data_IF_964892776943
#
_entry.id   IF_964892776943
#
_cell.length_a   1.000
_cell.length_b   1.000
_cell.length_c   1.000
_cell.angle_alpha   90.00
_cell.angle_beta   90.00
_cell.angle_gamma   90.00
#
_symmetry.space_group_name_H-M   'P 1'
#
loop_
_entity.id
_entity.type
_entity.pdbx_description
1 polymer ?
#
# COMPACT_ATOMS: atom_id res chain seq x y z
N UNK A 1 -9.70 42.45 -9.96
CA UNK A 1 -10.24 41.81 -8.63
C UNK A 1 -8.50 40.47 -8.33
N UNK A 2 -7.98 40.73 -7.74
CA UNK A 2 -6.78 39.92 -7.66
C UNK A 2 -7.10 38.17 -7.32
N UNK A 3 -6.53 37.34 -8.79
CA UNK A 3 -6.64 36.23 -8.83
C UNK A 3 -5.75 35.63 -7.50
N UNK A 4 -5.86 35.03 -6.87
CA UNK A 4 -5.00 34.09 -5.60
C UNK A 4 -4.90 33.14 -6.07
N UNK A 5 -3.94 32.56 -7.47
CA UNK A 5 -3.75 31.07 -7.69
C UNK A 5 -2.96 30.52 -6.51
N UNK A 6 -3.10 29.78 -5.33
CA UNK A 6 -2.24 29.13 -4.25
C UNK A 6 -1.43 28.12 -5.51
N UNK A 7 -0.39 27.40 -5.09
CA UNK A 7 0.26 26.70 -5.69
C UNK A 7 -0.02 25.48 -5.02
N UNK A 8 -0.77 24.87 -5.14
CA UNK A 8 -0.81 23.34 -4.20
C UNK A 8 0.32 21.99 -4.20
N UNK A 9 0.79 22.82 -3.68
CA UNK A 9 2.33 21.51 -3.81
C UNK A 9 1.47 20.18 -3.48
N UNK A 10 0.91 18.79 -3.86
CA UNK A 10 0.95 17.65 -3.98
C UNK A 10 2.34 16.89 -3.61
N UNK A 11 2.94 16.72 -2.78
CA UNK A 11 4.06 15.57 -2.56
C UNK A 11 2.91 14.29 -1.58
N UNK A 12 2.74 13.48 -2.67
CA UNK A 12 2.06 12.22 -2.79
C UNK A 12 2.94 10.87 -2.44
N UNK A 13 2.41 10.73 -1.10
CA UNK A 13 3.53 9.06 -0.95
C UNK A 13 3.12 7.60 -1.97
N UNK A 14 4.18 7.40 -2.97
CA UNK A 14 4.44 6.55 -3.85
C UNK A 14 4.89 5.02 -3.57
N UNK A 15 4.44 4.23 -3.53
CA UNK A 15 4.82 2.72 -3.27
C UNK A 15 5.30 1.95 -5.14
N UNK A 16 6.22 2.99 -5.64
CA UNK A 16 6.65 1.65 -6.66
C UNK A 16 7.02 0.49 -6.06
N UNK A 17 6.32 -0.60 -6.04
CA UNK A 17 6.52 -1.75 -6.17
C UNK A 17 7.19 -2.43 -7.14
N UNK A 18 8.58 -2.49 -7.36
CA UNK A 18 9.66 -3.50 -8.27
C UNK A 18 9.28 -4.84 -7.95
N UNK A 19 8.47 -5.73 -8.01
CA UNK A 19 8.71 -7.39 -8.03
C UNK A 19 9.65 -7.59 -8.78
N UNK A 20 11.31 -7.55 -8.47
CA UNK A 20 11.79 -8.65 -8.99
C UNK A 20 11.91 -9.95 -8.50
N UNK A 21 11.22 -10.55 -9.29
CA UNK A 21 11.59 -12.23 -9.37
C UNK A 21 13.26 -12.40 -9.81
N UNK A 22 14.17 -12.79 -8.64
CA UNK A 22 15.10 -13.45 -8.96
C UNK A 22 14.96 -14.95 -9.98
N UNK A 23 14.90 -14.91 -11.44
CA UNK A 23 15.06 -16.45 -11.72
C UNK A 23 16.82 -16.18 -12.74
N UNK A 24 17.02 -17.43 -12.45
CA UNK A 24 18.73 -17.34 -13.39
C UNK A 24 17.89 -17.80 -15.14
N UNK A 25 18.70 -17.78 -15.87
CA UNK A 25 18.99 -17.86 -17.48
C UNK A 25 18.95 -19.40 -17.60
N UNK A 26 18.42 -19.22 -18.51
CA UNK A 26 19.22 -20.82 -19.59
C UNK A 26 17.95 -22.00 -19.86
N UNK A 27 16.81 -21.83 -20.70
CA UNK A 27 17.26 -22.33 -22.47
C UNK A 27 15.83 -22.41 -23.40
N UNK A 28 16.47 -22.19 -24.47
CA UNK A 28 15.40 -21.97 -25.30
C UNK A 28 14.96 -23.18 -25.59
N UNK A 29 13.26 -23.81 -25.80
CA UNK A 29 12.97 -24.57 -27.41
C UNK A 29 11.11 -24.00 -27.35
N UNK A 30 11.73 -23.45 -28.50
CA UNK A 30 9.88 -23.16 -29.02
C UNK A 30 9.56 -24.37 -29.51
N UNK A 31 8.45 -24.35 -29.30
CA UNK A 31 7.11 -25.52 -30.03
C UNK A 31 5.63 -24.51 -29.94
N UNK A 32 5.11 -24.20 -30.75
CA UNK A 32 3.86 -23.37 -31.14
C UNK A 32 2.54 -24.36 -30.15
N UNK A 33 1.37 -23.55 -29.59
CA UNK A 33 0.39 -24.04 -29.72
C UNK A 33 -0.95 -23.11 -29.92
N UNK A 34 -1.54 -24.03 -30.63
CA UNK A 34 -2.45 -23.36 -31.24
C UNK A 34 -3.77 -23.36 -30.18
N UNK A 35 -4.76 -22.72 -29.80
CA UNK A 35 -5.75 -22.19 -28.99
C UNK A 35 -7.08 -23.23 -28.41
N UNK A 36 -7.15 -24.23 -27.30
CA UNK A 36 -8.20 -24.70 -26.96
C UNK A 36 -8.46 -23.98 -25.92
N UNK A 37 -9.99 -24.03 -26.17
CA UNK A 37 -10.78 -23.94 -25.14
C UNK A 37 -10.61 -23.58 -23.64
N UNK A 38 -11.11 -22.18 -22.75
CA UNK A 38 -11.29 -21.77 -22.03
C UNK A 38 -12.01 -22.41 -20.72
N UNK A 39 -11.30 -23.26 -20.26
CA UNK A 39 -11.96 -23.96 -18.79
C UNK A 39 -12.01 -22.55 -17.85
N UNK A 40 -12.84 -22.64 -16.64
CA UNK A 40 -12.97 -21.10 -15.82
C UNK A 40 -11.76 -22.18 -15.11
N UNK A 41 -10.83 -20.78 -14.51
CA UNK A 41 -9.71 -21.39 -13.71
C UNK A 41 -9.92 -21.25 -12.47
N UNK A 42 -9.89 -22.35 -11.54
CA UNK A 42 -10.15 -22.20 -10.24
C UNK A 42 -9.90 -20.71 -9.52
N UNK A 43 -10.81 -21.23 -8.57
CA UNK A 43 -11.21 -19.56 -7.85
C UNK A 43 -9.79 -19.66 -6.55
N UNK A 44 -8.81 -18.37 -7.06
CA UNK A 44 -7.18 -18.37 -6.46
C UNK A 44 -7.17 -17.84 -5.11
N UNK A 45 -8.43 -17.58 -4.90
CA UNK A 45 -8.63 -16.98 -3.28
C UNK A 45 -10.11 -18.02 -3.06
N UNK A 46 -10.01 -19.03 -1.24
CA UNK A 46 -11.34 -18.99 -1.20
C UNK A 46 -10.93 -18.26 0.91
N UNK A 47 -11.45 -17.64 1.14
CA UNK A 47 -11.46 -17.42 2.58
C UNK A 47 -12.47 -18.38 2.97
N UNK A 48 -12.13 -18.77 4.61
CA UNK A 48 -13.33 -19.72 4.90
C UNK A 48 -14.46 -19.04 5.67
N UNK A 49 -14.40 -17.51 5.83
CA UNK A 49 -15.40 -16.84 6.46
C UNK A 49 -15.39 -15.59 6.01
N UNK A 50 -15.25 -15.29 5.43
CA UNK A 50 -14.81 -13.17 4.94
C UNK A 50 -16.05 -13.45 3.97
N UNK A 51 -17.09 -12.58 4.35
CA UNK A 51 -18.64 -12.47 3.76
C UNK A 51 -18.38 -11.06 2.94
N UNK A 52 -18.15 -10.94 1.97
CA UNK A 52 -18.25 -9.14 1.38
C UNK A 52 -19.27 -8.57 0.84
N UNK A 53 -20.71 -9.30 1.17
CA UNK A 53 -21.66 -8.66 0.62
C UNK A 53 -22.28 -7.40 0.95
N UNK A 54 -21.79 -7.08 2.47
CA UNK A 54 -21.87 -5.71 2.96
C UNK A 54 -20.40 -4.64 2.41
N UNK A 55 -19.81 -5.16 1.32
CA UNK A 55 -19.28 -3.95 0.50
C UNK A 55 -19.52 -3.56 -0.65
N UNK A 56 -19.85 -2.20 -0.93
CA UNK A 56 -20.25 -1.93 -2.41
C UNK A 56 -19.55 -1.49 -3.00
N UNK A 57 -19.21 -1.86 -4.06
CA UNK A 57 -18.45 -1.67 -5.22
C UNK A 57 -19.08 -1.02 -6.27
N UNK A 58 -19.90 -0.43 -6.14
CA UNK A 58 -20.86 0.54 -7.38
C UNK A 58 -20.32 2.29 -6.49
N UNK A 59 -19.76 2.91 -8.04
CA UNK A 59 -19.07 4.30 -8.11
C UNK A 59 -20.13 4.94 -8.34
N UNK A 60 -21.62 4.65 -8.61
CA UNK A 60 -22.61 5.26 -7.95
C UNK A 60 -23.68 5.15 -6.61
N UNK A 61 -22.85 4.68 -5.92
CA UNK A 61 -23.88 4.78 -4.50
C UNK A 61 -22.62 5.16 -3.52
N UNK A 62 -22.92 6.38 -3.07
CA UNK A 62 -22.43 6.25 -1.70
C UNK A 62 -22.83 5.90 -0.32
N UNK A 63 -21.77 4.65 -0.13
CA UNK A 63 -22.08 4.09 1.57
C UNK A 63 -22.04 4.74 2.66
N UNK A 64 -21.77 6.29 2.67
CA UNK A 64 -21.15 7.05 3.55
C UNK A 64 -22.37 8.65 3.35
N UNK A 65 -22.62 9.15 5.00
CA UNK A 65 -23.54 10.31 4.08
C UNK A 65 -22.29 11.35 4.26
N UNK A 66 -22.25 11.81 2.70
CA UNK A 66 -21.56 12.66 1.97
C UNK A 66 -21.68 14.17 2.73
N UNK A 67 -22.19 14.48 3.84
CA UNK A 67 -22.63 15.52 4.38
C UNK A 67 -21.80 15.36 5.70
N UNK A 68 -21.53 14.07 6.29
CA UNK A 68 -20.94 14.04 7.77
C UNK A 68 -19.51 13.97 7.44
N UNK A 69 -18.85 14.44 8.64
CA UNK A 69 -17.30 14.76 8.51
C UNK A 69 -17.40 13.28 9.35
N UNK A 70 -15.80 12.49 9.04
CA UNK A 70 -15.99 11.08 9.04
C UNK A 70 -14.63 11.71 9.68
N UNK A 71 -13.64 12.69 9.46
CA UNK A 71 -12.20 12.85 9.79
C UNK A 71 -11.82 12.05 10.98
N UNK A 72 -10.52 11.54 11.19
CA UNK A 72 -10.20 10.79 12.51
C UNK A 72 -10.90 9.96 13.48
N UNK A 73 -12.21 9.57 12.45
CA UNK A 73 -13.01 8.31 13.00
C UNK A 73 -13.10 6.70 12.77
N UNK A 74 -13.58 6.13 13.07
CA UNK A 74 -13.67 4.44 13.31
C UNK A 74 -15.31 4.77 12.34
N UNK A 75 -15.47 4.27 11.20
CA UNK A 75 -16.71 4.47 11.04
C UNK A 75 -17.42 2.92 10.64
N UNK A 76 -18.73 3.18 10.29
CA UNK A 76 -19.89 1.46 10.77
C UNK A 76 -19.50 0.91 9.23
N UNK A 77 -19.21 1.40 8.21
CA UNK A 77 -18.81 1.08 6.73
C UNK A 77 -17.68 0.41 6.42
N UNK A 78 -17.77 -0.44 5.30
CA UNK A 78 -16.36 -0.51 4.67
C UNK A 78 -15.53 0.04 3.52
N UNK A 79 -14.54 -0.25 3.67
CA UNK A 79 -13.71 0.81 2.58
C UNK A 79 -14.78 0.56 0.95
N UNK A 80 -14.99 1.36 -0.02
CA UNK A 80 -15.49 1.10 -1.15
C UNK A 80 -14.24 0.97 -2.27
N UNK A 81 -14.34 0.04 -3.09
CA UNK A 81 -13.74 -0.19 -4.21
C UNK A 81 -14.41 -0.20 -5.55
N UNK A 82 -13.25 0.83 -6.86
CA UNK A 82 -14.18 0.85 -7.65
C UNK A 82 -13.52 0.62 -8.87
N UNK A 83 -13.76 -0.49 -9.90
CA UNK A 83 -12.92 -1.33 -11.00
C UNK A 83 -13.43 -0.83 -12.14
N UNK A 84 -12.39 -0.98 -13.30
CA UNK A 84 -12.07 -0.65 -14.74
C UNK A 84 -12.94 -1.87 -15.02
N UNK A 85 -14.12 -1.65 -16.29
CA UNK A 85 -14.62 -2.86 -16.61
C UNK A 85 -13.83 -3.94 -17.27
N UNK A 86 -12.58 -4.00 -17.67
CA UNK A 86 -11.43 -4.91 -17.87
C UNK A 86 -11.36 -5.81 -16.74
N UNK A 87 -11.16 -6.03 -15.87
CA UNK A 87 -10.82 -6.38 -15.03
C UNK A 87 -11.44 -7.99 -14.39
N UNK A 88 -10.54 -8.88 -14.06
CA UNK A 88 -11.89 -10.45 -13.94
C UNK A 88 -12.50 -10.26 -12.18
N UNK A 89 -13.18 -11.07 -12.08
CA UNK A 89 -13.77 -11.41 -10.91
C UNK A 89 -12.28 -11.43 -9.83
N UNK A 90 -11.89 -12.37 -10.14
CA UNK A 90 -10.62 -12.87 -8.90
C UNK A 90 -10.07 -11.46 -8.92
N UNK A 91 -9.63 -10.14 -9.42
CA UNK A 91 -9.39 -9.04 -9.25
C UNK A 91 -10.52 -8.53 -8.50
N UNK A 92 -11.62 -8.43 -8.61
CA UNK A 92 -12.92 -7.87 -7.95
C UNK A 92 -12.62 -8.44 -6.58
N UNK A 93 -12.80 -9.77 -6.36
CA UNK A 93 -13.02 -10.49 -4.92
C UNK A 93 -11.72 -9.95 -4.25
N UNK A 94 -10.51 -10.07 -4.83
CA UNK A 94 -8.90 -9.93 -4.47
C UNK A 94 -8.88 -8.63 -3.57
N UNK A 95 -9.59 -7.82 -4.44
CA UNK A 95 -8.85 -6.45 -3.67
C UNK A 95 -10.08 -5.66 -2.76
N UNK A 96 -11.15 -6.64 -2.70
CA UNK A 96 -12.47 -6.45 -1.48
C UNK A 96 -12.35 -7.19 -0.61
N UNK A 97 -11.89 -8.20 -0.47
CA UNK A 97 -11.39 -9.24 0.07
C UNK A 97 -10.20 -8.22 1.27
N UNK A 98 -9.18 -8.16 0.44
CA UNK A 98 -7.91 -7.90 1.44
C UNK A 98 -8.36 -6.17 1.84
N UNK A 99 -9.07 -5.28 1.45
CA UNK A 99 -9.62 -4.20 2.03
C UNK A 99 -10.63 -4.46 3.43
N UNK A 100 -11.39 -5.30 2.95
CA UNK A 100 -12.06 -5.84 4.13
C UNK A 100 -11.31 -6.31 5.46
N UNK A 101 -10.49 -7.32 5.05
CA UNK A 101 -9.36 -7.63 6.00
C UNK A 101 -8.82 -6.77 6.80
N UNK A 102 -8.37 -5.89 5.85
CA UNK A 102 -7.49 -4.62 6.61
C UNK A 102 -8.33 -3.60 7.26
N UNK A 103 -9.67 -3.47 7.47
CA UNK A 103 -10.44 -2.75 7.77
C UNK A 103 -11.03 -3.52 8.95
N UNK A 104 -11.15 -4.86 9.12
CA UNK A 104 -11.40 -5.76 10.20
C UNK A 104 -10.46 -6.27 11.39
N UNK A 105 -8.96 -6.02 10.70
CA UNK A 105 -7.92 -5.95 11.27
C UNK A 105 -7.22 -5.10 12.29
N UNK A 106 -7.14 -3.59 11.32
CA UNK A 106 -7.13 -2.24 11.94
C UNK A 106 -8.04 -1.38 12.30
N UNK A 107 -9.21 -1.44 11.68
CA UNK A 107 -10.23 -1.01 11.94
C UNK A 107 -10.85 -0.27 10.79
N UNK A 108 -11.97 0.25 10.57
CA UNK A 108 -12.68 0.98 9.57
C UNK A 108 -12.43 2.21 9.67
N UNK A 109 -11.25 2.87 9.37
CA UNK A 109 -10.84 3.89 8.85
C UNK A 109 -11.50 4.54 7.82
N UNK A 110 -12.37 5.66 7.65
CA UNK A 110 -12.63 6.37 6.46
C UNK A 110 -13.44 7.29 6.56
N UNK A 111 -14.32 7.95 5.36
CA UNK A 111 -14.57 6.96 4.13
C UNK A 111 -13.13 6.71 2.99
N UNK A 112 -12.89 5.59 2.24
CA UNK A 112 -12.27 5.27 1.95
C UNK A 112 -12.43 4.77 0.45
N UNK A 113 -12.09 5.62 -0.56
CA UNK A 113 -12.46 5.20 -1.93
C UNK A 113 -11.13 4.80 -2.87
N UNK A 114 -11.36 3.76 -3.35
CA UNK A 114 -9.74 2.67 -3.91
C UNK A 114 -10.34 2.65 -4.85
N UNK A 115 -9.59 3.09 -6.06
CA UNK A 115 -10.02 3.15 -7.70
C UNK A 115 -8.70 1.60 -8.01
N UNK A 116 -8.84 1.13 -8.87
CA UNK A 116 -8.44 0.24 -9.83
C UNK A 116 -8.86 -0.13 -10.74
N UNK A 117 -7.95 -0.05 -11.60
CA UNK A 117 -7.20 -0.09 -13.26
C UNK A 117 -6.64 -1.11 -13.70
N UNK A 118 -7.31 -1.63 -14.68
CA UNK A 118 -6.73 -2.52 -15.62
C UNK A 118 -5.93 -1.95 -16.73
N UNK A 119 -5.60 -2.76 -17.88
CA UNK A 119 -4.83 -2.62 -19.06
C UNK A 119 -5.45 -1.89 -19.99
N UNK A 120 -6.62 -2.29 -19.88
CA UNK A 120 -7.49 -1.34 -21.07
C UNK A 120 -7.85 -0.08 -20.82
N UNK A 121 -7.44 0.94 -21.65
CA UNK A 121 -7.52 2.42 -21.75
C UNK A 121 -8.81 3.45 -21.47
N UNK A 122 -10.00 2.61 -22.51
CA UNK A 122 -11.23 2.95 -22.58
C UNK A 122 -11.87 2.90 -21.26
N UNK A 123 -11.62 1.88 -20.83
CA UNK A 123 -11.93 1.11 -19.14
C UNK A 123 -11.62 1.91 -18.33
N UNK A 124 -10.73 2.26 -18.61
CA UNK A 124 -9.80 3.51 -17.64
C UNK A 124 -10.61 4.50 -17.22
N UNK A 125 -10.95 5.17 -18.54
CA UNK A 125 -11.21 6.32 -18.73
C UNK A 125 -13.19 6.43 -18.56
N UNK A 126 -13.42 5.22 -19.07
CA UNK A 126 -15.25 5.06 -18.10
C UNK A 126 -14.85 5.20 -16.89
N UNK A 127 -14.13 4.83 -15.76
CA UNK A 127 -13.92 4.72 -14.48
C UNK A 127 -13.38 6.12 -14.31
N UNK A 128 -12.51 6.46 -14.74
CA UNK A 128 -12.02 8.10 -14.60
C UNK A 128 -13.78 8.95 -14.74
N UNK A 129 -14.34 9.15 -15.74
CA UNK A 129 -15.28 9.63 -16.28
C UNK A 129 -16.45 9.39 -14.90
N UNK A 130 -16.46 8.24 -14.10
CA UNK A 130 -17.25 8.32 -13.03
C UNK A 130 -16.73 8.68 -11.64
N UNK A 131 -15.40 8.60 -11.70
CA UNK A 131 -14.36 9.42 -10.24
C UNK A 131 -15.08 11.13 -10.49
N UNK A 132 -15.17 11.81 -11.60
CA UNK A 132 -14.83 12.99 -12.19
C UNK A 132 -16.47 13.05 -12.04
N UNK A 133 -17.32 12.32 -12.31
CA UNK A 133 -18.89 12.62 -12.17
C UNK A 133 -19.10 12.80 -10.67
N UNK A 134 -18.58 12.12 -10.02
CA UNK A 134 -19.15 12.09 -8.19
C UNK A 134 -18.06 13.13 -7.84
N UNK A 135 -17.44 13.68 -8.15
CA UNK A 135 -16.26 15.16 -7.46
C UNK A 135 -17.31 16.16 -7.88
N UNK A 136 -17.97 15.98 -9.77
CA UNK A 136 -19.15 17.20 -9.65
C UNK A 136 -20.19 17.45 -9.16
N UNK A 137 -20.83 15.96 -8.84
CA UNK A 137 -21.96 15.87 -8.01
C UNK A 137 -21.96 16.66 -6.87
N UNK A 138 -21.29 16.17 -6.10
CA UNK A 138 -20.31 16.68 -4.45
C UNK A 138 -19.83 17.99 -4.56
N UNK A 139 -19.95 18.75 -5.69
CA UNK A 139 -19.53 20.64 -5.83
C UNK A 139 -17.63 20.63 -5.07
N UNK A 140 -17.12 19.32 -5.28
CA UNK A 140 -16.01 19.43 -5.14
C UNK A 140 -14.70 19.16 -6.22
N UNK A 141 -15.12 19.17 -7.54
CA UNK A 141 -14.27 19.55 -8.87
C UNK A 141 -15.26 19.49 -9.55
N UNK A 142 -14.74 20.58 -10.73
CA UNK A 142 -16.30 20.47 -12.05
C UNK A 142 -15.44 19.81 -12.99
N UNK A 143 -16.28 18.56 -13.48
CA UNK A 143 -16.21 17.68 -14.67
C UNK A 143 -14.45 17.92 -15.66
N UNK A 144 -14.67 19.29 -16.26
CA UNK A 144 -13.29 19.59 -17.04
C UNK A 144 -11.92 19.65 -15.88
N UNK A 145 -11.83 20.10 -14.78
CA UNK A 145 -10.67 20.63 -14.27
C UNK A 145 -10.28 18.93 -13.65
N UNK A 146 -11.59 17.65 -13.20
CA UNK A 146 -11.03 16.89 -12.87
C UNK A 146 -10.75 15.54 -14.19
N UNK A 147 -11.21 15.93 -15.32
CA UNK A 147 -10.61 15.05 -16.60
C UNK A 147 -9.36 15.76 -16.82
N UNK A 148 -9.25 16.94 -17.11
CA UNK A 148 -7.89 17.36 -17.63
C UNK A 148 -6.74 17.06 -16.47
N UNK A 149 -6.83 16.67 -15.12
CA UNK A 149 -5.74 16.44 -14.48
C UNK A 149 -5.93 14.62 -14.25
N UNK A 150 -7.29 13.94 -14.61
CA UNK A 150 -6.93 12.73 -14.26
C UNK A 150 -6.87 11.91 -15.42
N UNK A 151 -6.58 12.50 -16.20
CA UNK A 151 -6.51 12.01 -17.91
C UNK A 151 -4.96 12.52 -18.54
N UNK A 152 -4.20 13.28 -17.87
CA UNK A 152 -3.20 13.64 -18.09
C UNK A 152 -2.01 13.03 -17.48
N UNK A 153 -1.52 11.93 -18.58
CA UNK A 153 -0.50 10.83 -18.93
C UNK A 153 0.77 11.45 -18.80
N UNK A 154 0.98 12.92 -18.56
CA UNK A 154 2.60 13.16 -17.89
C UNK A 154 2.43 13.72 -16.24
N UNK A 155 1.42 13.05 -15.77
CA UNK A 155 1.62 13.48 -14.84
C UNK A 155 1.43 11.75 -13.95
N UNK A 156 2.31 11.29 -13.10
CA UNK A 156 2.50 9.87 -12.79
C UNK A 156 1.75 9.55 -11.51
N UNK A 157 0.63 10.26 -11.43
CA UNK A 157 -0.53 10.23 -10.07
C UNK A 157 -1.47 10.41 -10.56
N UNK A 158 -1.54 10.91 -11.87
CA UNK A 158 -2.92 11.19 -12.15
C UNK A 158 -3.91 9.73 -12.70
N UNK A 159 -5.15 9.19 -12.31
CA UNK A 159 -5.37 8.43 -12.85
C UNK A 159 -5.54 7.28 -13.33
N UNK A 160 -4.82 7.97 -14.87
CA UNK A 160 -4.43 7.38 -16.20
C UNK A 160 -3.09 6.90 -15.86
N UNK A 161 -2.68 7.32 -15.00
CA UNK A 161 -1.11 6.76 -14.97
C UNK A 161 -1.31 5.49 -14.69
N UNK A 162 -1.99 5.24 -13.54
CA UNK A 162 -1.88 3.51 -13.11
C UNK A 162 -2.33 2.80 -13.83
N UNK A 163 -3.46 2.62 -15.17
CA UNK A 163 -3.81 2.00 -16.17
C UNK A 163 -2.75 2.08 -17.25
N UNK A 164 -1.85 3.16 -17.54
CA UNK A 164 -0.36 3.24 -18.04
C UNK A 164 0.47 2.10 -17.66
N UNK A 165 0.98 1.80 -15.76
CA UNK A 165 1.14 0.63 -15.53
C UNK A 165 0.67 -0.53 -15.75
N UNK A 166 -0.72 -0.95 -16.01
CA UNK A 166 -0.99 -2.07 -16.05
C UNK A 166 -0.57 -2.73 -17.50
N UNK A 167 -1.12 -1.65 -18.30
CA UNK A 167 -0.50 -1.79 -19.86
C UNK A 167 0.61 -1.77 -20.19
N UNK A 168 1.92 -1.73 -19.22
CA UNK A 168 3.00 -1.77 -19.72
C UNK A 168 3.41 -3.44 -19.32
N UNK A 169 2.68 -3.86 -17.97
CA UNK A 169 2.63 -5.67 -18.07
C UNK A 169 2.45 -6.05 -18.91
N UNK A 170 1.02 -6.18 -19.38
CA UNK A 170 0.80 -6.68 -20.67
C UNK A 170 1.49 -6.60 -21.88
N UNK A 171 2.16 -5.07 -21.87
CA UNK A 171 3.07 -5.17 -23.49
C UNK A 171 4.19 -5.52 -23.27
N UNK A 172 5.05 -5.79 -22.26
CA UNK A 172 6.24 -6.01 -22.21
C UNK A 172 6.23 -7.54 -21.26
N UNK A 173 5.18 -7.84 -20.88
CA UNK A 173 4.97 -9.13 -20.13
C UNK A 173 6.49 -9.49 -19.14
N UNK A 174 6.08 -8.01 -18.14
CA UNK A 174 7.30 -8.01 -16.90
C UNK A 174 6.49 -7.76 -15.94
N UNK A 175 6.06 -8.60 -14.76
CA UNK A 175 6.11 -7.81 -13.51
C UNK A 175 6.42 -6.96 -13.10
N UNK A 176 4.77 -5.52 -12.76
CA UNK A 176 5.15 -4.19 -12.05
C UNK A 176 3.95 -3.73 -11.59
N UNK A 177 4.00 -3.17 -10.79
CA UNK A 177 2.28 -2.56 -9.75
C UNK A 177 2.43 -1.28 -9.56
N UNK A 178 1.74 -0.50 -9.27
CA UNK A 178 1.84 0.54 -8.61
C UNK A 178 0.39 0.61 -7.89
N UNK A 179 0.48 1.28 -6.30
CA UNK A 179 -0.71 1.86 -5.97
C UNK A 179 -0.27 2.90 -4.61
N UNK A 180 -1.38 3.93 -4.12
CA UNK A 180 -0.88 4.69 -3.86
C UNK A 180 -1.92 5.30 -3.10
N UNK A 181 -1.91 6.15 -2.08
CA UNK A 181 -2.69 6.94 -1.12
C UNK A 181 -2.70 8.44 -2.08
N UNK A 182 -3.56 9.13 -2.92
CA UNK A 182 -3.47 10.23 -3.61
C UNK A 182 -4.33 11.15 -3.17
N UNK A 183 -4.84 11.58 -1.55
CA UNK A 183 -5.17 12.11 -1.05
C UNK A 183 -6.50 12.19 -0.85
N UNK A 184 -7.77 13.33 -1.62
CA UNK A 184 -8.83 13.23 -0.83
C UNK A 184 -8.90 13.94 0.63
N UNK A 185 -8.27 14.37 1.25
CA UNK A 185 -8.44 15.48 2.14
C UNK A 185 -9.24 16.53 2.30
N UNK A 186 -9.10 17.07 1.65
CA UNK A 186 -10.13 17.89 0.99
C UNK A 186 -11.24 17.86 0.95
N UNK A 187 -11.72 16.76 0.67
CA UNK A 187 -13.25 15.55 0.52
C UNK A 187 -13.44 15.44 1.74
N UNK A 188 -12.95 15.34 2.68
CA UNK A 188 -13.34 14.12 3.78
C UNK A 188 -13.28 12.91 3.65
N UNK A 189 -12.04 12.52 2.71
CA UNK A 189 -12.26 10.85 1.94
C UNK A 189 -10.71 10.52 2.18
N UNK A 190 -10.23 9.49 2.08
CA UNK A 190 -8.85 8.50 1.73
C UNK A 190 -9.07 8.37 0.22
N UNK A 191 -8.64 9.16 -1.00
CA UNK A 191 -8.47 8.62 -2.43
C UNK A 191 -7.35 7.74 -2.50
N UNK A 192 -7.28 6.20 -2.82
CA UNK A 192 -6.58 5.71 -3.53
C UNK A 192 -7.15 4.97 -4.82
N UNK A 193 -5.24 4.61 -5.53
CA UNK A 193 -5.43 4.03 -7.05
C UNK A 193 -4.68 3.09 -7.02
N UNK A 194 -4.93 1.88 -7.83
CA UNK A 194 -4.51 0.39 -8.01
C UNK A 194 -4.22 0.23 -9.34
N UNK A 195 -3.14 0.29 -9.92
CA UNK A 195 -2.28 -0.47 -11.21
C UNK A 195 -3.28 -2.05 -11.39
N UNK A 196 -3.15 -2.34 -12.74
CA UNK A 196 -3.62 -4.13 -12.69
C UNK A 196 -3.10 -4.89 -11.81
N UNK A 197 -4.31 -5.44 -10.67
CA UNK A 197 -3.55 -6.22 -9.53
C UNK A 197 -3.24 -7.78 -10.06
N UNK A 198 -2.52 -7.67 -11.12
CA UNK A 198 -2.29 -8.71 -11.75
C UNK A 198 -2.18 -10.57 -11.24
N UNK A 199 -1.72 -10.08 -9.81
CA UNK A 199 -1.38 -11.52 -9.69
C UNK A 199 -2.55 -12.07 -8.68
N UNK A 200 -3.59 -11.65 -8.59
CA UNK A 200 -4.85 -12.35 -8.64
C UNK A 200 -5.65 -13.29 -9.67
N UNK A 201 -5.31 -12.76 -11.27
CA UNK A 201 -5.31 -13.50 -12.48
C UNK A 201 -4.54 -14.66 -12.64
N UNK A 202 -3.23 -14.71 -11.14
CA UNK A 202 -2.49 -15.07 -11.72
C UNK A 202 -1.47 -15.47 -12.93
N UNK A 203 -0.89 -14.39 -13.42
CA UNK A 203 -0.77 -13.96 -14.90
C UNK A 203 0.88 -14.31 -14.84
N UNK A 204 2.09 -14.29 -13.69
CA UNK A 204 2.56 -14.97 -14.14
C UNK A 204 2.63 -16.16 -12.96
N UNK A 205 3.48 -17.37 -13.67
CA UNK A 205 3.14 -18.54 -12.29
C UNK A 205 3.81 -18.46 -10.80
N UNK A 206 5.28 -17.71 -11.10
CA UNK A 206 5.78 -17.63 -9.85
C UNK A 206 5.41 -16.43 -9.06
N UNK A 207 4.32 -15.89 -9.48
CA UNK A 207 3.84 -14.22 -8.22
C UNK A 207 2.91 -14.68 -7.91
N UNK A 208 2.58 -15.40 -6.30
CA UNK A 208 1.08 -16.42 -6.33
C UNK A 208 0.09 -14.57 -5.66
N UNK A 209 -1.15 -14.60 -5.56
CA UNK A 209 -2.41 -13.53 -4.87
C UNK A 209 -1.81 -12.60 -3.93
N UNK A 210 -0.48 -13.34 -2.83
CA UNK A 210 -0.64 -12.59 -1.69
C UNK A 210 0.11 -11.30 -2.38
N UNK A 211 0.97 -11.03 -3.31
CA UNK A 211 1.80 -9.90 -3.35
C UNK A 211 0.57 -8.64 -3.45
N UNK A 212 -0.45 -8.86 -4.54
CA UNK A 212 -1.78 -7.73 -4.27
C UNK A 212 -1.95 -8.24 -3.63
N UNK A 213 -2.52 -8.94 -2.71
CA UNK A 213 -3.25 -8.96 -1.28
C UNK A 213 -2.40 -7.85 -0.08
N UNK A 214 -0.96 -8.48 -0.07
CA UNK A 214 -0.15 -7.71 0.79
C UNK A 214 -0.06 -5.89 0.04
N UNK A 215 -0.05 -5.99 -1.45
CA UNK A 215 -0.51 -3.97 -1.62
C UNK A 215 -1.30 -3.43 -1.33
N UNK A 216 -2.71 -4.11 -1.11
CA UNK A 216 -3.75 -3.53 -0.45
C UNK A 216 -3.90 -3.59 1.03
N UNK A 217 -2.98 -4.39 1.80
CA UNK A 217 -2.99 -4.11 3.07
C UNK A 217 -1.76 -2.69 3.33
N UNK A 218 -0.79 -3.07 2.83
CA UNK A 218 -0.22 -1.73 2.50
C UNK A 218 -0.43 -0.21 2.34
N UNK A 219 -1.45 0.03 1.76
CA UNK A 219 -2.02 0.75 1.04
C UNK A 219 -3.15 1.46 1.90
N UNK A 220 -4.11 0.17 2.69
CA UNK A 220 -5.14 0.43 3.58
C UNK A 220 -3.90 1.04 5.23
N UNK A 221 -3.14 0.57 5.24
CA UNK A 221 -2.31 0.92 6.48
C UNK A 221 -2.07 2.23 6.49
N UNK A 222 -1.90 2.74 5.53
CA UNK A 222 -1.49 4.21 5.26
C UNK A 222 -2.80 5.24 5.29
N UNK A 223 -3.77 4.51 5.20
CA UNK A 223 -5.41 5.21 5.28
C UNK A 223 -5.75 5.32 7.38
N UNK A 224 -4.56 4.16 7.46
CA UNK A 224 -4.77 3.78 9.71
C UNK A 224 -3.78 4.84 9.79
N UNK A 225 -2.24 4.99 9.34
CA UNK A 225 -1.03 6.59 9.53
C UNK A 225 -2.16 7.71 9.24
N UNK A 226 -2.91 7.88 8.36
CA UNK A 226 -3.41 8.97 8.19
C UNK A 226 -4.75 9.47 8.90
N UNK A 227 -4.84 8.49 8.89
CA UNK A 227 -6.57 8.83 9.94
C UNK A 227 -6.24 9.72 10.99
N UNK A 228 -5.40 9.68 11.84
CA UNK A 228 -4.66 9.84 13.18
C UNK A 228 -4.18 11.22 13.26
N UNK A 229 -3.74 12.07 11.99
CA UNK A 229 -3.49 13.07 11.54
C UNK A 229 -4.36 13.86 10.67
N UNK A 230 -5.47 13.24 10.49
CA UNK A 230 -5.98 13.69 9.24
C UNK A 230 -6.34 15.50 9.23
N UNK A 231 -6.79 16.01 10.63
CA UNK A 231 -6.83 17.62 10.84
C UNK A 231 -6.05 18.14 10.58
N UNK A 232 -4.78 18.21 10.26
CA UNK A 232 -3.65 18.58 10.48
C UNK A 232 -3.39 19.34 8.65
N UNK A 233 -2.36 20.52 9.24
CA UNK A 233 -2.30 21.02 7.72
C UNK A 233 -1.42 20.10 7.14
N UNK A 234 -0.71 20.42 6.13
CA UNK A 234 0.10 19.57 5.04
C UNK A 234 1.57 19.27 5.60
N UNK A 235 1.92 20.43 6.21
CA UNK A 235 3.38 20.45 6.51
C UNK A 235 2.94 19.68 8.01
N UNK A 236 2.21 19.59 9.04
CA UNK A 236 2.14 18.99 10.56
C UNK A 236 2.06 18.18 9.91
N UNK A 237 1.27 17.10 8.66
CA UNK A 237 0.90 16.15 9.10
C UNK A 237 1.99 15.69 8.39
N UNK A 238 2.91 15.83 7.67
CA UNK A 238 4.25 15.13 6.93
C UNK A 238 4.74 14.96 7.94
N UNK A 239 5.24 15.99 9.12
CA UNK A 239 6.39 15.86 10.11
C UNK A 239 5.30 15.21 10.93
N UNK A 240 4.24 14.90 11.39
CA UNK A 240 3.83 13.57 12.27
C UNK A 240 4.28 12.50 11.62
N UNK A 241 4.57 11.64 10.20
CA UNK A 241 4.42 10.70 9.80
C UNK A 241 5.99 10.65 9.22
N UNK A 242 6.49 11.21 9.01
CA UNK A 242 7.74 11.53 8.22
C UNK A 242 8.98 12.11 8.78
N UNK A 243 9.41 11.87 10.09
CA UNK A 243 10.19 12.76 10.86
C UNK A 243 11.32 13.27 10.26
N UNK A 244 11.82 14.66 9.79
CA UNK A 244 12.62 15.05 9.41
C UNK A 244 12.82 14.33 7.64
N UNK A 245 11.33 14.72 7.25
CA UNK A 245 11.23 14.02 5.68
C UNK A 245 11.43 12.54 5.29
N UNK A 246 11.71 12.24 6.44
CA UNK A 246 12.51 10.69 6.48
C UNK A 246 11.21 9.70 6.64
N UNK A 247 11.20 8.48 5.29
CA UNK A 247 9.94 7.75 5.16
C UNK A 247 10.33 6.67 6.09
N UNK A 248 10.91 6.17 6.59
CA UNK A 248 11.02 4.49 7.35
C UNK A 248 9.94 4.51 8.23
N UNK A 249 9.61 5.51 9.09
CA UNK A 249 8.49 4.69 10.34
C UNK A 249 6.96 5.01 9.29
N UNK A 250 7.08 5.56 7.99
CA UNK A 250 5.52 5.46 7.21
C UNK A 250 5.72 4.00 6.47
N UNK A 251 7.03 3.83 5.53
CA UNK A 251 6.64 2.90 4.72
C UNK A 251 7.10 1.69 5.37
N UNK A 252 7.96 1.44 6.16
CA UNK A 252 8.26 0.46 6.97
C UNK A 252 6.99 0.05 8.17
N UNK A 253 6.46 1.45 8.36
CA UNK A 253 5.34 0.61 9.14
C UNK A 253 3.93 -0.21 8.31
N UNK A 254 3.51 0.38 7.23
CA UNK A 254 3.06 0.08 6.37
C UNK A 254 3.60 -1.36 5.66
N UNK A 255 4.58 -1.83 5.49
CA UNK A 255 5.13 -2.70 4.98
C UNK A 255 5.22 -4.00 5.95
N UNK A 256 5.93 -3.76 7.17
CA UNK A 256 5.80 -4.51 8.30
C UNK A 256 4.38 -4.72 9.11
N UNK A 257 3.83 -3.81 8.49
CA UNK A 257 1.78 -4.52 9.12
C UNK A 257 1.40 -5.37 8.28
N UNK A 258 1.30 -5.01 6.88
CA UNK A 258 1.44 -5.74 5.78
C UNK A 258 1.41 -7.08 5.67
N UNK A 259 3.09 -7.68 6.04
CA UNK A 259 3.25 -8.91 6.05
C UNK A 259 3.25 -9.22 7.23
N UNK A 260 3.36 -8.94 7.95
CA UNK A 260 2.79 -9.51 9.78
C UNK A 260 1.63 -10.05 9.53
N UNK A 261 0.32 -9.25 9.48
CA UNK A 261 -0.91 -9.57 9.14
C UNK A 261 -1.23 -10.48 8.19
N UNK A 262 -0.95 -10.21 7.38
CA UNK A 262 -1.06 -11.88 6.13
C UNK A 262 -0.13 -13.17 6.50
N UNK A 263 0.93 -13.09 7.07
CA UNK A 263 1.02 -14.36 7.41
C UNK A 263 0.55 -14.81 8.78
N UNK A 264 0.30 -13.84 9.69
CA UNK A 264 -0.56 -14.21 10.93
C UNK A 264 -1.91 -14.77 10.59
N UNK A 265 -2.57 -14.26 9.79
CA UNK A 265 -4.21 -14.96 8.86
C UNK A 265 -3.84 -16.32 8.15
N UNK A 266 -2.72 -16.70 7.45
CA UNK A 266 -2.28 -17.50 6.75
C UNK A 266 -2.16 -18.72 8.15
N UNK A 267 -1.35 -18.19 8.65
CA UNK A 267 -0.94 -19.11 9.68
C UNK A 267 -2.26 -19.69 10.57
N UNK A 268 -3.11 -18.87 10.89
CA UNK A 268 -4.38 -19.11 11.82
C UNK A 268 -5.36 -20.21 10.84
N UNK A 269 -5.32 -20.03 9.71
CA UNK A 269 -6.51 -20.11 8.90
C UNK A 269 -7.40 -19.21 8.41
N UNK A 270 -7.16 -18.42 8.78
CA UNK A 270 -8.38 -17.33 8.22
C UNK A 270 -8.24 -17.00 6.72
N UNK A 271 -7.11 -16.68 6.54
CA UNK A 271 -6.97 -16.76 4.57
C UNK A 271 -6.42 -17.69 3.97
N UNK A 272 -6.95 -18.32 3.14
CA UNK A 272 -6.08 -19.73 2.05
C UNK A 272 -6.35 -19.24 1.05
N UNK A 273 -5.08 -19.80 0.37
CA UNK A 273 -4.37 -19.46 -0.69
C UNK A 273 -3.57 -20.79 -1.74
N UNK A 274 -4.12 -21.29 -2.99
CA UNK A 274 -3.74 -21.86 -3.89
C UNK A 274 -2.09 -22.52 -3.64
N UNK A 275 -1.20 -21.09 -3.30
CA UNK A 275 -0.22 -21.20 -4.10
C UNK A 275 0.47 -20.73 -2.80
N UNK A 276 1.74 -21.47 -1.91
CA UNK A 276 2.58 -20.82 -0.74
C UNK A 276 3.28 -19.41 -0.92
N UNK A 277 2.94 -18.40 -0.34
CA UNK A 277 3.91 -17.13 -0.41
C UNK A 277 5.28 -17.29 0.38
N UNK A 278 5.55 -18.53 1.12
CA UNK A 278 6.71 -18.54 2.20
C UNK A 278 6.28 -18.51 2.99
N UNK A 279 7.49 -18.08 3.95
CA UNK A 279 6.95 -17.56 5.45
C UNK A 279 7.41 -16.06 5.54
N UNK A 280 6.89 -15.09 6.63
CA UNK A 280 7.30 -14.33 7.17
C UNK A 280 8.90 -13.85 7.26
N UNK A 281 9.36 -15.27 7.88
CA UNK A 281 10.91 -14.50 8.36
C UNK A 281 11.46 -15.07 7.23
N UNK A 282 11.11 -15.73 5.92
CA UNK A 282 11.82 -16.17 4.24
C UNK A 282 11.59 -14.38 3.50
N UNK A 283 10.51 -13.62 3.91
CA UNK A 283 10.37 -12.45 3.32
C UNK A 283 11.53 -11.16 3.98
N UNK A 284 11.30 -11.50 5.59
CA UNK A 284 12.24 -10.59 6.51
C UNK A 284 13.90 -10.94 6.29
N UNK A 285 14.56 -11.70 5.65
CA UNK A 285 15.62 -12.30 5.42
C UNK A 285 15.59 -12.10 4.16
N UNK A 286 14.82 -12.18 3.14
CA UNK A 286 15.36 -11.46 1.73
C UNK A 286 15.35 -9.79 1.74
N UNK A 287 14.53 -9.56 2.61
CA UNK A 287 14.92 -7.50 2.67
C UNK A 287 15.76 -7.40 3.51
N UNK A 288 16.45 -8.19 4.29
CA UNK A 288 17.87 -7.79 4.75
C UNK A 288 18.61 -7.75 4.10
N UNK A 289 19.10 -9.27 3.02
CA UNK A 289 20.04 -9.58 2.02
C UNK A 289 19.85 -8.00 1.13
N UNK A 290 18.71 -8.03 0.32
CA UNK A 290 18.68 -6.63 -0.44
C UNK A 290 19.10 -5.38 -0.04
N UNK A 291 19.05 -4.66 1.14
CA UNK A 291 19.08 -3.62 1.60
C UNK A 291 20.42 -3.76 2.03
N UNK A 292 21.39 -4.87 2.22
CA UNK A 292 22.67 -5.13 2.76
C UNK A 292 23.26 -4.56 1.50
N UNK A 293 23.09 -5.47 0.22
CA UNK A 293 23.16 -5.38 -0.76
C UNK A 293 23.50 -3.99 -1.76
N UNK A 294 22.44 -3.15 -1.34
CA UNK A 294 22.36 -1.89 -1.78
C UNK A 294 22.98 -0.88 -1.44
N UNK A 295 23.21 -0.70 0.96
CA UNK A 295 23.85 -0.14 1.36
C UNK A 295 25.59 -0.51 0.84
N UNK A 296 25.76 -1.56 0.04
CA UNK A 296 27.24 -1.96 0.07
C UNK A 296 27.57 -1.26 -1.54
N UNK A 297 26.17 -1.23 -2.28
CA UNK A 297 26.83 -0.60 -3.72
C UNK A 297 26.07 0.70 -3.80
N UNK A 298 25.08 0.94 -3.97
CA UNK A 298 24.47 2.00 -5.12
C UNK A 298 24.33 3.16 -3.39
N UNK A 299 23.94 2.90 -2.50
CA UNK A 299 23.59 3.93 -1.19
C UNK A 299 24.43 3.85 -0.33
N UNK A 300 25.24 3.53 -0.48
CA UNK A 300 26.77 3.66 0.64
C UNK A 300 26.79 4.85 1.56
N UNK A 301 27.12 4.60 2.97
CA UNK A 301 27.31 5.90 3.54
C UNK A 301 25.77 6.30 3.81
N UNK A 302 24.93 5.81 3.60
CA UNK A 302 23.30 6.04 4.10
C UNK A 302 22.73 5.30 5.18
N UNK A 303 22.08 5.86 6.05
CA UNK A 303 21.37 5.48 7.52
C UNK A 303 19.85 5.46 7.51
N UNK A 304 19.01 4.96 7.96
CA UNK A 304 17.93 4.70 8.02
C UNK A 304 17.25 6.12 7.71
N UNK A 305 17.47 6.65 8.34
CA UNK A 305 17.17 8.29 8.76
C UNK A 305 17.18 9.38 7.26
N UNK A 306 18.27 8.91 6.45
CA UNK A 306 18.80 9.50 5.44
C UNK A 306 17.65 9.14 3.97
N UNK A 307 16.63 8.55 3.86
CA UNK A 307 16.18 8.06 3.29
C UNK A 307 14.75 8.90 3.12
N UNK A 308 14.27 9.52 1.89
CA UNK A 308 13.51 10.07 1.16
C UNK A 308 12.76 10.70 0.41
N UNK A 309 11.63 10.45 0.14
CA UNK A 309 10.53 10.27 -1.06
C UNK A 309 11.60 11.05 -2.61
N UNK A 310 11.28 10.36 -3.73
CA UNK A 310 11.99 11.21 -4.43
C UNK A 310 13.23 11.04 -4.65
N UNK A 311 14.56 10.47 -3.93
CA UNK A 311 15.91 10.37 -3.82
C UNK A 311 16.01 9.16 -4.65
N UNK A 312 17.17 8.64 -4.74
CA UNK A 312 18.18 7.47 -5.11
C UNK A 312 17.64 6.88 -3.89
N UNK A 313 17.90 5.41 -3.59
CA UNK A 313 17.62 4.07 -2.97
C UNK A 313 16.47 3.73 -2.04
N UNK A 314 15.17 4.31 -2.95
CA UNK A 314 13.68 3.94 -2.26
C UNK A 314 13.88 2.69 -2.16
N UNK A 315 14.06 1.71 -2.88
CA UNK A 315 13.32 0.23 -2.71
C UNK A 315 14.96 -0.57 -1.31
N UNK A 316 15.85 0.38 -1.02
CA UNK A 316 16.23 -0.08 0.32
C UNK A 316 15.87 0.68 1.15
N UNK A 317 14.95 1.90 1.30
CA UNK A 317 14.72 2.67 2.33
C UNK A 317 13.12 1.48 2.91
N UNK A 318 12.45 1.21 1.71
CA UNK A 318 11.69 0.09 2.05
C UNK A 318 11.73 -1.07 2.91
N UNK A 319 12.82 -1.91 2.07
CA UNK A 319 13.58 -3.61 2.82
C UNK A 319 13.89 -2.69 4.28
N UNK A 320 15.00 -1.70 4.37
CA UNK A 320 15.54 -1.40 5.95
C UNK A 320 14.60 -1.17 7.31
N UNK A 321 13.44 -0.21 6.35
CA UNK A 321 12.43 0.13 7.38
C UNK A 321 11.26 -0.58 7.85
N UNK A 322 11.00 -1.80 7.00
CA UNK A 322 10.64 -3.06 7.75
C UNK A 322 11.38 -3.25 8.79
N UNK A 323 12.57 -3.82 9.01
CA UNK A 323 13.73 -4.31 9.66
C UNK A 323 13.49 -2.80 11.20
N UNK A 324 13.30 -1.68 10.63
CA UNK A 324 13.58 -0.89 11.57
C UNK A 324 12.13 -1.26 12.40
N UNK A 325 11.07 -1.17 11.97
CA UNK A 325 9.85 -1.66 12.47
C UNK A 325 9.73 -2.64 12.93
N UNK A 326 9.85 -3.77 12.41
CA UNK A 326 10.05 -5.18 13.36
C UNK A 326 10.96 -4.97 14.68
N UNK A 327 11.91 -4.63 14.61
CA UNK A 327 12.90 -3.99 16.00
C UNK A 327 12.08 -3.50 17.01
N UNK A 328 11.28 -2.69 16.58
CA UNK A 328 10.72 -1.29 17.55
C UNK A 328 9.61 -2.29 17.82
N UNK A 329 8.95 -3.09 17.26
CA UNK A 329 7.82 -4.26 17.70
C UNK A 329 8.17 -5.14 19.12
N UNK A 330 8.84 -5.85 18.31
CA UNK A 330 9.72 -6.91 19.40
C UNK A 330 10.30 -6.75 20.50
N UNK A 331 11.48 -5.11 20.71
CA UNK A 331 11.68 -5.13 21.96
C UNK A 331 10.83 -4.37 22.87
N UNK A 332 9.52 -3.95 21.86
CA UNK A 332 8.04 -4.07 23.33
C UNK A 332 7.21 -5.11 23.58
N UNK A 333 7.27 -6.15 22.46
CA UNK A 333 7.09 -7.46 23.14
C UNK A 333 5.46 -7.38 22.56
N UNK A 334 4.97 -6.22 21.53
CA UNK A 334 3.40 -5.77 21.48
C UNK A 334 3.06 -5.47 20.10
N UNK A 335 2.76 -6.27 19.53
CA UNK A 335 2.37 -6.16 17.65
C UNK A 335 1.45 -5.34 17.64
N UNK A 336 0.68 -4.63 18.52
CA UNK A 336 -0.73 -3.71 18.41
C UNK A 336 0.03 -2.49 18.78
N UNK A 337 1.39 -2.19 19.21
CA UNK A 337 1.81 -0.93 20.06
C UNK A 337 1.44 -0.01 18.88
N UNK A 338 1.67 0.20 18.13
CA UNK A 338 1.95 1.16 16.43
C UNK A 338 0.14 1.60 16.28
N UNK A 339 -0.65 0.71 16.95
CA UNK A 339 -2.42 0.64 16.48
C UNK A 339 -2.74 1.51 17.47
N UNK A 340 -2.38 1.25 19.03
CA UNK A 340 -2.55 1.24 20.09
C UNK A 340 -2.05 2.93 21.06
N UNK A 341 -1.05 2.55 20.63
CA UNK A 341 -0.07 4.23 21.50
C UNK A 341 0.31 5.08 20.19
N UNK A 342 1.41 4.18 19.29
CA UNK A 342 2.10 5.15 18.70
C UNK A 342 1.57 5.77 17.91
N UNK A 343 0.79 5.83 16.47
CA UNK A 343 -0.25 6.58 15.44
C UNK A 343 -1.27 7.33 16.61
N UNK A 344 -2.46 6.43 17.30
CA UNK A 344 -3.35 7.78 18.25
C UNK A 344 -2.82 8.95 18.60
N UNK A 345 -1.06 9.30 19.18
CA UNK A 345 -0.97 10.22 20.18
C UNK A 345 0.28 11.11 19.17
N UNK A 346 0.13 10.87 17.67
CA UNK A 346 1.34 11.45 16.70
C UNK A 346 0.46 12.78 16.57
N UNK A 347 -0.76 12.88 16.44
CA UNK A 347 -1.69 14.75 16.51
C UNK A 347 -0.87 15.43 17.67
N UNK A 348 -0.87 15.02 19.00
CA UNK A 348 -1.00 15.71 20.10
C UNK A 348 0.50 16.04 20.72
N UNK A 349 1.16 14.55 20.02
CA UNK A 349 2.91 14.64 20.77
C UNK A 349 3.80 14.99 20.33
N UNK A 350 3.87 14.87 18.54
CA UNK A 350 4.39 15.02 17.70
C UNK A 350 5.31 13.67 17.47
N UNK A 351 5.76 13.89 16.17
CA UNK A 351 6.71 12.63 16.28
C UNK A 351 7.30 11.84 17.21
N UNK A 352 8.23 12.67 17.75
CA UNK A 352 9.44 12.43 18.90
C UNK A 352 8.85 11.89 20.22
N UNK A 353 7.54 12.64 20.46
CA UNK A 353 6.46 12.77 21.85
C UNK A 353 5.98 11.02 21.74
N UNK A 354 5.17 10.84 20.56
CA UNK A 354 4.81 9.67 20.63
C UNK A 354 5.37 8.56 20.49
N UNK A 355 6.67 8.63 19.75
CA UNK A 355 7.83 7.71 19.66
C UNK A 355 8.29 7.29 21.05
N UNK A 356 8.21 8.18 22.13
CA UNK A 356 9.11 8.21 23.66
C UNK A 356 7.92 7.30 24.41
N UNK A 357 6.81 8.13 24.07
CA UNK A 357 5.25 7.18 25.11
C UNK A 357 5.29 5.27 24.43
N UNK A 358 5.58 5.39 23.10
CA UNK A 358 5.18 3.91 22.71
C UNK A 358 6.50 2.88 23.05
N UNK A 359 7.63 3.48 22.70
CA UNK A 359 9.15 2.77 22.67
C UNK A 359 9.70 2.91 24.16
N UNK A 360 9.46 4.22 24.50
CA UNK A 360 10.04 3.99 26.05
C UNK A 360 11.72 4.69 26.10
N UNK A 361 11.73 5.04 24.47
CA UNK A 361 13.18 6.17 24.44
C UNK A 361 13.13 7.17 23.20
N UNK A 362 14.27 7.46 22.76
CA UNK A 362 14.34 8.83 22.15
C UNK A 362 14.39 7.80 20.57
N UNK A 363 14.12 8.92 19.55
CA UNK A 363 14.29 8.13 18.34
C UNK A 363 16.28 8.47 17.75
N UNK A 364 16.91 9.01 18.59
CA UNK A 364 18.22 9.00 18.61
C UNK A 364 18.95 8.06 18.92
N UNK A 365 18.39 7.30 20.91
CA UNK A 365 19.02 6.11 21.01
C UNK A 365 18.19 4.76 20.31
N UNK A 366 17.50 5.17 19.45
CA UNK A 366 16.50 4.07 18.45
C UNK A 366 17.61 3.72 17.37
N UNK A 367 18.11 5.40 16.58
CA UNK A 367 19.12 4.87 15.54
C UNK A 367 20.22 4.29 15.94
N UNK A 368 21.25 4.91 17.28
CA UNK A 368 22.25 3.43 17.57
C UNK A 368 22.00 2.50 17.92
N UNK A 369 20.91 1.60 18.38
CA UNK A 369 20.54 0.52 18.67
C UNK A 369 20.63 -0.29 17.23
N UNK A 370 19.27 0.23 16.60
CA UNK A 370 19.04 -0.41 15.46
C UNK A 370 20.26 -0.26 14.55
N UNK A 371 21.11 0.22 14.74
CA UNK A 371 22.69 0.17 13.59
C UNK A 371 23.88 -0.39 14.41
N UNK A 372 23.49 -1.09 15.96
CA UNK A 372 24.29 -2.04 16.42
C UNK A 372 23.33 -3.66 15.69
N UNK A 373 22.16 -3.55 15.91
CA UNK A 373 21.44 -4.21 15.81
C UNK A 373 21.82 -4.99 14.30
N UNK A 374 22.04 -4.69 13.44
CA UNK A 374 21.86 -4.51 11.61
C UNK A 374 23.55 -5.20 11.13
N UNK A 375 24.29 -4.77 12.52
CA UNK A 375 26.19 -5.70 12.83
C UNK A 375 25.73 -7.27 13.08
N UNK A 376 24.56 -7.59 13.87
CA UNK A 376 24.28 -9.12 14.16
C UNK A 376 24.38 -9.99 13.08
N UNK A 377 24.70 -11.37 12.70
CA UNK A 377 24.39 -12.39 11.78
C UNK A 377 23.62 -12.29 11.70
N UNK A 378 22.64 -12.57 10.90
CA UNK A 378 21.54 -13.13 9.94
C UNK A 378 20.51 -13.44 10.84
N UNK A 379 21.16 -15.02 11.67
CA UNK A 379 20.53 -15.52 12.60
C UNK A 379 19.98 -15.14 13.32
N UNK A 380 20.87 -14.14 14.08
CA UNK A 380 20.32 -13.63 15.64
C UNK A 380 19.16 -12.34 14.86
N UNK A 381 19.71 -11.57 13.86
CA UNK A 381 18.59 -10.58 13.46
C UNK A 381 17.08 -11.62 13.03
N UNK A 382 17.26 -12.50 12.51
CA UNK A 382 15.84 -13.22 12.34
C UNK A 382 15.24 -13.91 13.80
N UNK A 383 15.77 -13.88 14.96
CA UNK A 383 14.89 -14.25 15.97
C UNK A 383 14.14 -13.40 16.49
N UNK A 384 13.82 -12.59 16.30
CA UNK A 384 12.96 -11.17 16.76
C UNK A 384 11.55 -11.07 15.74
N UNK A 385 11.69 -11.77 14.33
CA UNK A 385 11.13 -12.36 13.50
C UNK A 385 9.75 -13.45 14.13
N UNK A 386 8.48 -13.01 14.14
CA UNK A 386 7.50 -14.33 14.39
C UNK A 386 7.48 -16.07 13.84
N UNK A 387 7.78 -16.67 14.38
CA UNK A 387 7.66 -18.34 13.46
C UNK A 387 5.78 -18.12 12.99
N UNK A 388 5.42 -17.64 12.03
CA UNK A 388 4.15 -16.98 10.97
C UNK A 388 4.49 -17.77 9.55
#
# INVERSE_FOLDING_TARGET
MKKNSFPVSVILFITIVFIYSCSKEGDNNSVPATPTSVTPAPTSLTPLEINTTDVINNPEIFNYDVNKDYSEQIVEFYPNAFFASDLSMNVVNGITLALKTAADEWGKYGPVEYWVFGADKQAALDLINKFCERREALNQWTMTDCLDRETDESLDYSMIAYQKTGAEVIATNQPRGNAGHNGGFEWGIHKLAHSYPFTFDNLFDDIPAQDDFKTVLHEYFHVVQLSHVYNLSHNDRVSRIMPNESIWMQEGGAEYMANFTLFKLINNGTLIFEKSYGSLSEKMQNKMDNARRSLDNNCSGKKLEDFKYGKDCSNVAYDLSTWAVAFLIDKINNPNILLETFYPNLKDLGFEGAFNLSFGYSTSEFYNEFNEFLKLPLEEQLEIIPDI
#
